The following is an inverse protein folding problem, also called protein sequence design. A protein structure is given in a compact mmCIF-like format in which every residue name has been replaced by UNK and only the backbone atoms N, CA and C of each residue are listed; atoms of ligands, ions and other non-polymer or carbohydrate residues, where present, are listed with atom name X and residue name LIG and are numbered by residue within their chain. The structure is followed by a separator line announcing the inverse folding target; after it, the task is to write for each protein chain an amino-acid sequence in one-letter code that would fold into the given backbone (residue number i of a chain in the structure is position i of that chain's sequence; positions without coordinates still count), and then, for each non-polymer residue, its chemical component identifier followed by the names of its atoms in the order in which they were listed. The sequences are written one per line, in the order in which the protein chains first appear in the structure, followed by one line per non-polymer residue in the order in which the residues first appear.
data_IF_743359079378
#
_entry.id   IF_743359079378
#
_cell.length_a   1.000
_cell.length_b   1.000
_cell.length_c   1.000
_cell.angle_alpha   90.00
_cell.angle_beta   90.00
_cell.angle_gamma   90.00
#
_symmetry.space_group_name_H-M   'P 1'
#
loop_
_entity.id
_entity.type
_entity.pdbx_description
1 polymer ?
#
# COMPACT_ATOMS: atom_id res chain seq x y z
N UNK A 1 -16.13 -2.08 15.48
CA UNK A 1 -15.68 -1.57 14.38
C UNK A 1 -14.27 -1.10 14.82
N UNK A 2 -13.31 -1.27 13.47
CA UNK A 2 -11.63 -1.57 13.94
C UNK A 2 -11.23 -0.81 12.52
N UNK A 3 -10.49 0.09 12.72
CA UNK A 3 -9.36 0.72 11.74
C UNK A 3 -8.28 0.44 11.94
N UNK A 4 -7.55 -0.36 10.67
CA UNK A 4 -6.13 -1.06 10.94
C UNK A 4 -5.38 -0.08 10.57
N UNK A 5 -4.07 0.04 11.24
CA UNK A 5 -3.09 0.97 11.14
C UNK A 5 -1.73 0.16 10.77
N UNK A 6 -1.15 0.33 9.69
CA UNK A 6 0.31 -0.72 9.51
C UNK A 6 1.44 0.76 8.97
N UNK A 7 2.43 0.39 8.61
CA UNK A 7 3.31 1.31 8.13
C UNK A 7 3.47 1.51 6.58
N UNK A 8 3.63 -0.15 5.95
CA UNK A 8 3.23 -0.47 4.53
C UNK A 8 2.82 -1.82 4.39
N UNK A 9 2.29 -2.21 2.96
CA UNK A 9 1.57 -2.89 2.84
C UNK A 9 2.66 -3.65 1.60
N UNK A 10 3.40 -5.03 2.17
CA UNK A 10 4.28 -5.34 0.77
C UNK A 10 3.64 -7.02 -0.01
N UNK A 11 3.29 -7.84 0.95
CA UNK A 11 2.57 -8.91 0.11
C UNK A 11 1.66 -9.06 0.97
N UNK A 12 0.99 -8.41 1.66
CA UNK A 12 0.10 -8.46 2.28
C UNK A 12 -0.63 -9.28 3.40
N UNK A 13 0.70 -10.46 3.97
CA UNK A 13 0.53 -10.88 4.56
C UNK A 13 -0.01 -10.95 5.95
N UNK A 14 0.56 -9.78 6.22
CA UNK A 14 0.18 -9.57 8.09
C UNK A 14 -1.18 -8.80 8.03
N UNK A 15 -1.46 -8.43 6.86
CA UNK A 15 -3.15 -7.65 6.73
C UNK A 15 -3.94 -8.56 6.98
N UNK A 16 -3.69 -9.78 5.99
CA UNK A 16 -4.28 -10.73 5.16
C UNK A 16 -4.80 -11.93 7.09
N UNK A 17 -3.53 -11.96 7.91
CA UNK A 17 -3.56 -12.40 9.15
C UNK A 17 -4.62 -11.79 10.25
N UNK A 18 -4.10 -10.31 10.18
CA UNK A 18 -5.22 -9.41 10.84
C UNK A 18 -6.82 -9.32 10.61
N UNK A 19 -6.93 -9.73 8.99
CA UNK A 19 -8.15 -9.42 8.84
C UNK A 19 -9.11 -10.63 9.11
N UNK A 20 -8.33 -11.80 8.85
CA UNK A 20 -9.02 -13.10 9.63
C UNK A 20 -9.47 -12.92 11.27
N UNK A 21 -8.24 -11.89 12.39
CA UNK A 21 -8.47 -11.85 13.59
C UNK A 21 -9.57 -11.24 13.99
N UNK A 22 -9.46 -10.00 13.12
CA UNK A 22 -10.99 -9.20 13.35
C UNK A 22 -12.15 -9.53 13.13
N UNK A 23 -12.32 -10.24 11.77
CA UNK A 23 -13.46 -10.72 11.64
C UNK A 23 -13.52 -12.01 12.37
N UNK A 24 -12.61 -13.15 13.13
CA UNK A 24 -13.17 -14.37 13.80
C UNK A 24 -13.43 -13.80 15.10
N UNK A 25 -13.49 -12.30 15.61
CA UNK A 25 -13.90 -12.16 16.57
C UNK A 25 -14.90 -11.57 16.52
N UNK A 26 -15.59 -11.10 15.36
CA UNK A 26 -17.20 -10.61 15.52
C UNK A 26 -17.27 -9.67 14.81
N UNK A 27 -15.62 -8.92 15.19
CA UNK A 27 -15.50 -7.17 14.76
C UNK A 27 -15.72 -6.39 13.51
N UNK A 28 -16.40 -5.94 13.12
CA UNK A 28 -16.13 -5.05 11.80
C UNK A 28 -14.91 -4.23 11.55
N UNK A 29 -14.28 -4.05 10.86
CA UNK A 29 -13.19 -4.03 9.91
C UNK A 29 -14.40 -3.14 8.77
N UNK A 30 -13.57 -1.33 9.31
CA UNK A 30 -14.27 -0.34 8.20
C UNK A 30 -12.94 0.29 7.74
N UNK A 31 -11.94 -0.17 7.31
CA UNK A 31 -10.72 0.45 6.64
C UNK A 31 -9.38 0.46 6.94
N UNK A 32 -8.21 0.57 6.13
CA UNK A 32 -6.48 0.07 6.71
C UNK A 32 -6.21 2.05 6.60
N UNK A 33 -5.20 2.09 7.36
CA UNK A 33 -4.57 2.92 6.86
C UNK A 33 -3.12 2.76 7.10
N UNK A 34 -2.22 3.41 5.98
CA UNK A 34 -0.86 3.14 5.75
C UNK A 34 -0.09 3.94 5.83
N UNK A 35 1.90 4.53 6.09
CA UNK A 35 1.79 5.74 5.94
C UNK A 35 2.49 5.70 4.64
N UNK A 36 2.89 4.36 3.99
CA UNK A 36 3.30 4.89 2.72
C UNK A 36 2.61 3.91 1.44
N UNK A 37 1.56 4.02 0.58
CA UNK A 37 1.60 3.51 -0.53
C UNK A 37 2.74 3.60 -2.31
N UNK A 38 3.53 1.98 -2.03
CA UNK A 38 4.71 2.37 -2.25
C UNK A 38 4.13 2.15 -3.88
N UNK A 39 3.29 2.16 -4.67
CA UNK A 39 2.75 1.75 -5.89
C UNK A 39 3.19 0.61 -6.80
N UNK A 40 3.44 -0.62 -5.85
CA UNK A 40 4.35 -1.32 -6.72
C UNK A 40 3.48 -2.51 -6.69
N UNK A 41 3.45 -3.46 -8.03
CA UNK A 41 3.07 -4.84 -7.85
C UNK A 41 3.46 -5.35 -7.38
N UNK A 42 2.86 -6.46 -6.72
CA UNK A 42 3.26 -7.93 -6.19
C UNK A 42 3.47 -8.84 -6.99
N UNK A 43 3.22 -9.92 -6.48
CA UNK A 43 3.87 -11.20 -7.55
C UNK A 43 2.71 -11.00 -8.77
N UNK A 44 1.58 -10.52 -8.91
CA UNK A 44 1.05 -9.95 -10.02
C UNK A 44 0.97 -8.95 -10.89
N UNK A 45 0.15 -8.29 -11.89
CA UNK A 45 -0.12 -7.52 -12.10
C UNK A 45 -0.87 -6.00 -11.38
N UNK A 46 -1.10 -6.16 -10.05
CA UNK A 46 -1.83 -5.44 -9.31
C UNK A 46 -0.98 -5.51 -7.87
N UNK A 47 -0.88 -4.17 -7.00
CA UNK A 47 0.01 -4.36 -5.62
C UNK A 47 -1.09 -5.19 -4.87
N UNK A 48 -0.15 -5.61 -3.12
CA UNK A 48 -0.97 -6.15 -2.44
C UNK A 48 -2.42 -5.40 -1.90
N UNK A 49 -2.32 -3.87 -2.24
CA UNK A 49 -3.41 -2.75 -1.80
C UNK A 49 -4.34 -2.92 -2.57
N UNK A 50 -4.36 -3.16 -3.79
CA UNK A 50 -5.24 -3.31 -4.59
C UNK A 50 -5.81 -5.01 -4.63
N UNK A 51 -5.17 -5.85 -4.32
CA UNK A 51 -5.20 -7.02 -3.90
C UNK A 51 -6.47 -7.14 -3.05
N UNK A 52 -5.76 -6.57 -1.50
CA UNK A 52 -6.82 -6.33 -0.37
C UNK A 52 -8.24 -5.01 -0.88
N UNK A 53 -8.02 -4.54 -1.45
CA UNK A 53 -9.37 -3.66 -1.88
C UNK A 53 -10.22 -4.87 -2.40
N UNK A 54 -9.71 -5.21 -3.41
CA UNK A 54 -10.71 -6.31 -4.22
C UNK A 54 -11.21 -7.20 -3.70
N UNK A 55 -10.34 -8.21 -2.72
CA UNK A 55 -10.71 -9.15 -2.52
C UNK A 55 -11.62 -8.81 -0.78
N UNK A 56 -11.49 -7.97 -0.19
CA UNK A 56 -12.45 -7.77 1.22
C UNK A 56 -13.27 -6.48 1.02
N UNK A 57 -13.19 -6.03 -0.22
CA UNK A 57 -14.40 -4.80 -0.16
C UNK A 57 -13.83 -3.81 0.78
N UNK A 58 -12.49 -3.29 1.17
CA UNK A 58 -12.21 -2.67 2.51
C UNK A 58 -11.44 -1.54 2.28
N UNK A 59 -11.66 -0.13 1.64
CA UNK A 59 -10.94 0.90 1.57
C UNK A 59 -9.28 0.83 2.09
N UNK A 60 -8.54 0.60 1.40
CA UNK A 60 -7.12 1.64 2.27
C UNK A 60 -6.58 2.46 1.52
N UNK A 61 -5.96 3.23 2.79
CA UNK A 61 -5.69 4.85 2.36
C UNK A 61 -4.25 5.14 3.20
N UNK A 62 -3.54 5.87 2.49
CA UNK A 62 -2.36 6.17 2.63
C UNK A 62 -1.99 7.53 3.06
N UNK A 63 -0.71 7.62 3.88
CA UNK A 63 -0.66 9.28 4.42
C UNK A 63 0.03 9.65 3.16
N UNK A 64 1.28 9.43 2.81
CA UNK A 64 1.87 9.31 1.03
C UNK A 64 1.97 8.77 0.44
N UNK A 65 1.86 8.53 -1.11
CA UNK A 65 2.31 7.68 -1.87
C UNK A 65 3.76 7.57 -2.73
N UNK A 66 3.88 7.06 -3.49
CA UNK A 66 5.35 7.20 -4.78
C UNK A 66 5.14 8.42 -5.66
N UNK A 67 4.06 8.41 -6.19
CA UNK A 67 3.75 9.76 -6.63
C UNK A 67 4.44 11.48 -5.91
N UNK A 68 3.82 11.07 -4.29
CA UNK A 68 4.08 12.01 -3.73
C UNK A 68 5.74 12.29 -3.60
N UNK A 69 6.46 10.89 -3.50
CA UNK A 69 7.62 11.52 -3.04
C UNK A 69 8.46 11.64 -4.48
N UNK A 70 8.12 11.24 -5.43
CA UNK A 70 8.51 11.54 -6.43
C UNK A 70 8.46 13.08 -6.76
N UNK A 71 7.10 14.10 -6.12
CA UNK A 71 7.06 15.14 -6.55
C UNK A 71 8.07 15.67 -5.72
N UNK A 72 8.52 15.34 -4.53
CA UNK A 72 9.50 15.75 -3.79
C UNK A 72 10.87 16.13 -4.04
N UNK A 73 11.11 14.86 -4.64
CA UNK A 73 12.34 14.64 -5.06
C UNK A 73 12.62 15.47 -6.29
N UNK A 74 12.06 15.91 -7.18
CA UNK A 74 11.95 16.92 -8.27
C UNK A 74 12.56 18.19 -8.20
N UNK A 75 12.40 18.86 -6.67
CA UNK A 75 12.79 19.54 -6.39
C UNK A 75 14.41 19.45 -5.36
N UNK A 76 14.52 18.26 -4.88
CA UNK A 76 15.58 17.91 -3.67
C UNK A 76 16.65 16.87 -4.26
N UNK A 77 16.04 16.27 -4.71
CA UNK A 77 17.24 15.24 -5.48
C UNK A 77 17.12 14.70 -6.88
N UNK A 78 17.88 15.36 -8.34
CA UNK A 78 17.18 14.88 -9.64
C UNK A 78 17.83 13.38 -9.87
N UNK A 79 18.84 12.96 -9.02
CA UNK A 79 19.57 12.03 -9.24
C UNK A 79 18.71 10.58 -8.81
N UNK A 80 18.36 10.63 -7.37
CA UNK A 80 17.38 9.59 -6.73
C UNK A 80 16.08 9.85 -7.53
N UNK A 81 15.66 10.62 -7.74
CA UNK A 81 14.15 10.92 -8.84
C UNK A 81 14.75 10.09 -10.05
N UNK A 82 15.67 10.02 -10.86
CA UNK A 82 15.86 9.37 -12.35
C UNK A 82 15.65 7.57 -11.99
N UNK A 83 16.39 6.85 -10.62
CA UNK A 83 16.58 5.90 -9.76
C UNK A 83 14.74 5.50 -9.69
N UNK A 84 14.69 6.06 -9.05
CA UNK A 84 13.09 6.12 -8.59
C UNK A 84 12.24 6.13 -9.97
N UNK A 85 12.11 6.42 -10.95
CA UNK A 85 11.29 6.55 -12.43
C UNK A 85 12.07 5.21 -12.48
N UNK A 86 13.70 4.91 -13.22
CA UNK A 86 13.54 3.49 -13.46
C UNK A 86 12.56 2.24 -12.47
N UNK A 87 12.18 2.32 -11.24
CA UNK A 87 12.13 1.54 -10.42
C UNK A 87 10.31 1.43 -10.88
N UNK A 88 10.06 2.52 -10.89
CA UNK A 88 8.70 2.58 -11.15
C UNK A 88 8.23 1.93 -12.56
N UNK A 89 9.00 2.23 -13.55
CA UNK A 89 8.70 1.57 -14.66
C UNK A 89 8.96 -0.15 -14.35
N UNK A 90 9.70 -0.61 -14.22
CA UNK A 90 9.77 -1.94 -13.61
C UNK A 90 9.00 -2.75 -12.56
N UNK A 91 8.40 -2.17 -11.70
CA UNK A 91 7.66 -2.64 -10.38
C UNK A 91 6.36 -2.14 -10.51
N UNK A 92 6.26 -1.00 -11.16
CA UNK A 92 4.61 -0.26 -10.77
C UNK A 92 3.50 -0.85 -11.10
N UNK A 93 2.65 -0.54 -10.05
CA UNK A 93 1.17 -1.34 -10.25
C UNK A 93 0.14 -0.40 -11.52
#
# INVERSE_FOLDING_TARGET
KVLLIDDVISAGTAIREAIQIITSSGAELVGIVVALNRQECGKTKISAIQEIEQNYGIKVTSIVNLDNLMTFLEQHDPKILAKIKEYRLQYGE
#
